data_IF_527424226115
#
_entry.id   IF_527424226115
#
_cell.length_a   1.000
_cell.length_b   1.000
_cell.length_c   1.000
_cell.angle_alpha   90.00
_cell.angle_beta   90.00
_cell.angle_gamma   90.00
#
_symmetry.space_group_name_H-M   'P 1'
#
loop_
_entity.id
_entity.type
_entity.pdbx_description
1 polymer ?
#
# COMPACT_ATOMS: atom_id res chain seq x y z
N UNK A 1 -17.24 18.66 -5.38
CA UNK A 1 -16.95 19.33 -4.33
C UNK A 1 -15.82 20.33 -4.21
N UNK A 2 -15.78 21.06 -3.95
CA UNK A 2 -14.92 22.32 -3.90
C UNK A 2 -13.91 22.55 -2.91
N UNK A 3 -12.30 22.47 -3.18
CA UNK A 3 -11.56 23.21 -2.08
C UNK A 3 -11.14 24.32 -2.38
N UNK A 4 -11.34 24.97 -1.75
CA UNK A 4 -10.59 26.72 -1.70
C UNK A 4 -9.32 26.57 -0.70
N UNK A 5 -8.42 27.48 -1.19
CA UNK A 5 -6.78 27.55 -0.88
C UNK A 5 -6.69 28.95 -0.88
N UNK A 6 -6.18 29.68 0.49
CA UNK A 6 -5.92 30.86 0.69
C UNK A 6 -4.94 30.61 1.59
N UNK A 7 -3.48 31.65 1.04
CA UNK A 7 -2.11 31.89 1.85
C UNK A 7 -1.35 30.91 2.18
N UNK A 8 -1.44 29.81 1.37
CA UNK A 8 -0.80 28.73 1.61
C UNK A 8 -0.97 27.44 0.41
N UNK A 9 0.25 26.72 0.68
CA UNK A 9 0.15 25.31 -0.43
C UNK A 9 -0.42 23.93 -0.21
N UNK A 10 -0.93 24.18 0.77
CA UNK A 10 -1.02 22.75 1.77
C UNK A 10 -2.06 21.76 0.84
N UNK A 11 -1.77 21.90 -0.88
CA UNK A 11 -3.09 21.11 -1.17
C UNK A 11 -3.62 19.56 -1.45
N UNK A 12 -1.94 18.66 -1.30
CA UNK A 12 -2.35 17.70 -1.08
C UNK A 12 -3.05 17.22 -0.19
N UNK A 13 -2.43 17.51 1.16
CA UNK A 13 -2.84 17.19 2.94
C UNK A 13 -4.51 17.73 2.48
N UNK A 14 -4.86 18.76 2.42
CA UNK A 14 -6.05 19.21 2.83
C UNK A 14 -7.24 18.12 1.46
N UNK A 15 -6.88 18.30 0.65
CA UNK A 15 -7.29 17.13 -0.55
C UNK A 15 -7.56 15.93 0.23
N UNK A 16 -6.57 15.39 0.51
CA UNK A 16 -7.03 13.80 1.04
C UNK A 16 -7.24 13.78 2.27
N UNK A 17 -7.62 14.82 3.10
CA UNK A 17 -8.64 14.93 3.95
C UNK A 17 -10.31 14.75 3.75
N UNK A 18 -10.05 16.23 2.66
CA UNK A 18 -11.67 16.12 2.17
C UNK A 18 -12.07 14.34 1.34
N UNK A 19 -11.31 13.60 0.90
CA UNK A 19 -11.35 12.37 0.44
C UNK A 19 -11.68 11.56 1.56
N UNK A 20 -11.10 11.97 2.52
CA UNK A 20 -11.78 10.69 3.46
C UNK A 20 -13.01 10.78 4.22
N UNK A 21 -13.98 12.08 3.81
CA UNK A 21 -14.88 12.18 4.42
C UNK A 21 -16.13 12.31 3.09
N UNK A 22 -15.53 12.51 1.78
CA UNK A 22 -16.21 12.22 0.34
C UNK A 22 -15.60 11.79 -0.23
N UNK A 23 -14.83 10.60 0.00
CA UNK A 23 -14.40 9.31 -0.94
C UNK A 23 -15.02 9.41 -2.79
N UNK A 24 -16.36 9.84 -3.08
CA UNK A 24 -16.82 9.76 -4.07
C UNK A 24 -17.02 10.58 -5.29
N UNK A 25 -16.45 12.00 -4.23
CA UNK A 25 -16.91 13.24 -4.43
C UNK A 25 -15.51 13.66 -5.76
N UNK A 26 -15.78 14.09 -6.82
CA UNK A 26 -14.65 14.96 -7.71
C UNK A 26 -14.59 16.30 -7.07
N UNK A 27 -13.09 16.35 -6.17
CA UNK A 27 -12.99 17.73 -5.65
C UNK A 27 -11.99 18.42 -6.65
N UNK A 28 -12.40 19.58 -6.88
CA UNK A 28 -12.01 20.70 -7.88
C UNK A 28 -11.14 22.26 -6.80
N UNK A 29 -9.69 21.57 -7.04
CA UNK A 29 -9.18 22.90 -5.78
C UNK A 29 -9.08 24.14 -6.98
N UNK A 30 -9.62 25.57 -5.78
CA UNK A 30 -9.35 26.58 -6.52
C UNK A 30 -8.89 27.71 -5.78
N UNK A 31 -8.18 28.31 -5.81
CA UNK A 31 -6.99 29.29 -5.44
C UNK A 31 -7.68 30.88 -5.55
N UNK A 32 -9.00 31.34 -6.00
CA UNK A 32 -9.22 32.32 -6.58
C UNK A 32 -10.78 32.74 -5.82
N UNK A 33 -11.10 31.88 -5.27
CA UNK A 33 -12.42 31.86 -4.11
C UNK A 33 -13.86 31.72 -6.02
N UNK A 34 -13.34 31.36 -6.53
CA UNK A 34 -14.59 31.28 -8.03
C UNK A 34 -14.97 29.55 -7.77
N UNK A 35 -16.12 29.25 -8.12
CA UNK A 35 -17.21 28.19 -8.43
C UNK A 35 -17.95 28.10 -7.06
N UNK A 36 -19.23 28.00 -7.04
CA UNK A 36 -20.40 27.54 -6.41
C UNK A 36 -20.39 25.70 -6.36
N UNK A 37 -20.42 25.46 -5.19
CA UNK A 37 -20.86 23.95 -4.88
C UNK A 37 -21.72 23.47 -3.89
N UNK A 38 -22.51 22.49 -3.58
CA UNK A 38 -23.34 22.51 -2.37
C UNK A 38 -21.64 22.09 -1.09
N UNK A 39 -21.03 21.43 -1.39
CA UNK A 39 -20.45 20.48 -0.92
C UNK A 39 -19.08 21.88 -0.96
N UNK A 40 -18.69 22.70 -0.16
CA UNK A 40 -17.55 23.89 -0.39
C UNK A 40 -16.55 23.55 1.00
N UNK A 41 -15.20 23.12 1.38
CA UNK A 41 -14.52 23.22 2.52
C UNK A 41 -13.60 24.93 1.91
N UNK A 42 -13.15 25.38 2.69
CA UNK A 42 -12.15 26.80 2.40
C UNK A 42 -11.24 26.40 3.67
N UNK A 43 -9.63 26.55 3.34
CA UNK A 43 -8.94 27.17 4.25
C UNK A 43 -7.95 28.27 3.89
N UNK A 44 -7.99 28.65 4.87
CA UNK A 44 -7.11 29.89 4.97
C UNK A 44 -5.67 30.15 6.02
N UNK A 45 -4.92 30.67 5.23
CA UNK A 45 -3.66 31.07 6.66
C UNK A 45 -3.17 32.66 6.24
N UNK A 46 -3.13 33.31 7.47
CA UNK A 46 -2.64 35.04 7.57
C UNK A 46 -1.42 34.97 8.12
N UNK A 47 -0.66 35.36 7.46
CA UNK A 47 0.53 35.24 8.05
C UNK A 47 0.46 36.48 8.97
N UNK A 48 0.98 36.68 10.65
CA UNK A 48 0.98 37.14 11.68
C UNK A 48 2.65 37.77 12.10
N UNK A 49 2.41 38.76 12.84
CA UNK A 49 4.17 38.68 13.55
C UNK A 49 4.13 37.62 14.75
N UNK A 50 5.04 37.08 14.59
CA UNK A 50 5.41 36.05 15.46
C UNK A 50 4.68 34.43 14.75
N UNK A 51 3.76 34.64 14.44
CA UNK A 51 3.14 33.42 13.81
C UNK A 51 2.61 33.61 12.79
N UNK A 52 1.15 32.23 12.70
CA UNK A 52 0.05 33.06 11.91
C UNK A 52 -1.61 32.29 12.09
N UNK A 53 -2.47 33.35 11.92
CA UNK A 53 -3.82 32.66 12.11
C UNK A 53 -4.35 31.59 10.75
N UNK A 54 -4.80 30.80 11.08
CA UNK A 54 -5.46 29.71 10.55
C UNK A 54 -6.82 29.88 10.30
N UNK A 55 -7.92 29.97 9.39
CA UNK A 55 -9.01 29.43 9.47
C UNK A 55 -9.68 28.15 8.41
N UNK A 56 -10.47 27.87 8.77
CA UNK A 56 -11.50 26.51 7.57
C UNK A 56 -12.82 26.97 8.29
N UNK A 57 -13.22 26.90 7.03
CA UNK A 57 -14.69 27.22 6.41
C UNK A 57 -15.82 25.55 5.82
N UNK A 58 -16.56 25.69 6.31
CA UNK A 58 -17.19 24.23 5.71
C UNK A 58 -18.41 25.08 5.14
N UNK A 59 -18.91 24.49 4.05
CA UNK A 59 -20.31 24.93 3.41
C UNK A 59 -21.05 23.68 2.51
N UNK A 60 -21.81 22.45 3.58
CA UNK A 60 -22.39 21.46 3.13
C UNK A 60 -23.63 21.69 3.03
N UNK A 61 -23.84 21.35 1.87
CA UNK A 61 -25.93 21.42 1.57
C UNK A 61 -26.42 22.25 2.62
N UNK A 62 -25.82 23.81 2.66
CA UNK A 62 -26.46 25.17 3.15
C UNK A 62 -26.51 25.56 4.19
N UNK A 63 -25.55 24.54 5.47
CA UNK A 63 -25.03 24.23 6.50
C UNK A 63 -23.54 25.01 6.50
N UNK A 64 -23.18 26.39 7.48
CA UNK A 64 -21.91 26.85 6.95
C UNK A 64 -21.53 26.91 8.85
N UNK A 65 -20.22 26.28 8.58
CA UNK A 65 -19.27 26.47 10.06
C UNK A 65 -18.00 26.97 9.80
N UNK A 66 -17.35 27.57 10.78
CA UNK A 66 -15.91 27.88 10.47
C UNK A 66 -15.14 27.31 11.75
N UNK A 67 -14.35 27.67 11.69
CA UNK A 67 -13.18 27.11 12.88
C UNK A 67 -12.30 28.38 12.76
N UNK A 68 -11.40 28.54 13.56
CA UNK A 68 -9.74 29.46 13.55
C UNK A 68 -8.70 29.29 14.45
N UNK A 69 -7.67 29.72 14.35
CA UNK A 69 -6.68 29.46 15.39
C UNK A 69 -5.57 30.48 15.54
N UNK A 70 -4.47 31.01 16.42
CA UNK A 70 -3.36 31.22 16.21
C UNK A 70 -2.58 30.36 16.24
N UNK A 71 -1.36 30.52 15.66
CA UNK A 71 -0.26 29.41 15.24
C UNK A 71 1.31 30.10 15.64
N UNK A 72 1.60 29.96 16.95
CA UNK A 72 2.92 30.50 17.31
C UNK A 72 3.87 29.36 17.12
N UNK A 73 5.10 29.54 16.47
CA UNK A 73 6.23 28.48 16.52
C UNK A 73 7.76 29.51 15.76
N UNK A 74 8.82 28.69 16.31
CA UNK A 74 9.74 28.91 15.34
C UNK A 74 9.71 29.32 13.93
N UNK A 75 10.26 30.05 13.24
CA UNK A 75 10.29 29.58 11.91
C UNK A 75 9.90 28.87 10.73
N UNK A 76 11.52 27.80 11.55
CA UNK A 76 11.73 26.55 10.62
C UNK A 76 10.37 25.25 11.00
N UNK A 77 9.61 25.61 11.84
CA UNK A 77 8.85 24.84 12.52
C UNK A 77 7.31 25.44 12.12
N UNK A 78 6.96 26.66 11.77
CA UNK A 78 5.76 27.42 11.77
C UNK A 78 4.44 27.00 10.40
N UNK A 79 5.61 26.18 9.55
CA UNK A 79 5.02 25.93 8.20
C UNK A 79 4.39 24.61 8.96
N UNK A 80 4.47 23.76 9.26
CA UNK A 80 4.40 22.46 9.46
C UNK A 80 2.93 22.27 10.42
N UNK A 81 3.83 23.51 11.69
CA UNK A 81 2.40 23.41 12.66
C UNK A 81 1.04 24.53 12.50
N UNK A 82 1.28 25.27 10.86
CA UNK A 82 -0.23 25.56 10.32
C UNK A 82 -0.84 24.55 10.08
N UNK A 83 -0.30 23.77 8.77
CA UNK A 83 -0.73 22.62 7.93
C UNK A 83 -0.98 21.90 8.93
N UNK A 84 -0.82 20.83 10.25
CA UNK A 84 -1.15 20.41 11.44
C UNK A 84 -2.59 20.75 11.87
N UNK A 85 -2.72 22.17 12.26
CA UNK A 85 -3.14 23.06 12.72
C UNK A 85 -4.97 22.90 11.68
N UNK A 86 -4.28 23.23 10.47
CA UNK A 86 -5.61 22.87 9.11
C UNK A 86 -6.34 22.03 9.20
N UNK A 87 -5.60 20.94 9.43
CA UNK A 87 -5.92 19.74 8.76
C UNK A 87 -6.73 19.15 9.98
N UNK A 88 -6.20 19.59 11.68
CA UNK A 88 -6.98 19.44 12.71
C UNK A 88 -8.27 20.17 12.41
N UNK A 89 -8.31 21.28 12.04
CA UNK A 89 -9.63 22.20 12.14
C UNK A 89 -10.72 21.39 11.09
N UNK A 90 -10.30 21.09 9.79
CA UNK A 90 -11.01 20.51 8.88
C UNK A 90 -11.28 19.02 9.82
N UNK A 91 -10.65 18.25 10.18
CA UNK A 91 -10.82 17.33 10.93
C UNK A 91 -12.20 17.29 12.13
N UNK A 92 -11.98 18.40 12.78
CA UNK A 92 -13.13 18.61 13.79
C UNK A 92 -14.65 19.31 12.92
N UNK A 93 -14.67 19.75 11.83
CA UNK A 93 -15.24 20.39 11.20
C UNK A 93 -16.71 19.69 10.78
N UNK A 94 -15.30 18.88 9.60
CA UNK A 94 -15.99 17.77 8.47
C UNK A 94 -16.86 16.55 9.79
N UNK A 95 -16.07 15.87 10.67
CA UNK A 95 -16.87 15.09 11.73
C UNK A 95 -17.60 15.63 12.60
N UNK A 96 -18.19 16.78 12.88
CA UNK A 96 -18.92 17.58 13.08
C UNK A 96 -20.39 17.59 12.19
N UNK A 97 -19.98 17.89 10.84
CA UNK A 97 -20.94 17.50 9.93
C UNK A 97 -21.39 16.24 9.22
N UNK A 98 -20.55 15.18 8.90
CA UNK A 98 -20.77 13.84 8.69
C UNK A 98 -21.25 13.13 9.90
N UNK A 99 -20.91 13.16 10.69
CA UNK A 99 -21.35 12.19 12.08
C UNK A 99 -20.06 11.14 11.72
N UNK A 100 -18.90 11.68 11.41
CA UNK A 100 -18.01 9.92 10.63
C UNK A 100 -16.78 10.88 11.49
N UNK A 101 -16.08 10.04 12.17
CA UNK A 101 -14.89 10.06 12.75
C UNK A 101 -14.22 9.05 12.25
N UNK A 102 -12.83 9.21 11.21
CA UNK A 102 -11.90 8.64 11.05
C UNK A 102 -10.80 8.16 12.21
N UNK A 103 -10.85 6.95 11.86
CA UNK A 103 -9.78 6.39 13.06
C UNK A 103 -8.16 6.86 13.07
N UNK A 104 -8.25 6.96 11.69
CA UNK A 104 -6.49 7.38 11.61
C UNK A 104 -6.43 8.51 11.54
N UNK A 105 -7.19 9.88 12.19
CA UNK A 105 -7.12 10.99 12.78
C UNK A 105 -7.46 12.10 11.34
N UNK A 106 -6.45 13.41 11.42
CA UNK A 106 -5.16 13.76 10.26
C UNK A 106 -4.24 12.93 9.42
N UNK A 107 -3.91 11.92 9.81
CA UNK A 107 -2.69 10.97 9.36
C UNK A 107 -3.04 10.52 7.89
N UNK A 108 -3.06 11.44 6.93
CA UNK A 108 -3.06 10.85 5.21
C UNK A 108 -1.83 9.86 4.98
N UNK A 109 -1.08 10.12 5.35
CA UNK A 109 0.23 8.89 5.10
C UNK A 109 0.10 7.81 5.51
N UNK A 110 0.92 7.00 4.18
CA UNK A 110 0.77 5.31 4.11
C UNK A 110 1.93 5.02 5.49
N UNK A 111 2.02 4.41 6.02
CA UNK A 111 3.30 3.59 7.04
C UNK A 111 3.27 4.19 8.85
N UNK A 112 2.24 4.55 9.05
CA UNK A 112 2.13 4.82 10.08
C UNK A 112 2.93 4.27 11.07
N UNK A 113 3.26 2.68 11.19
CA UNK A 113 4.56 2.37 11.68
C UNK A 113 5.74 3.08 11.68
N UNK A 114 6.25 3.44 10.58
CA UNK A 114 7.49 4.19 10.37
C UNK A 114 7.52 5.17 11.06
N UNK A 115 6.42 6.10 10.87
CA UNK A 115 5.78 7.16 11.56
C UNK A 115 6.34 7.18 13.52
N UNK A 116 5.93 6.01 13.97
CA UNK A 116 5.56 5.97 15.18
C UNK A 116 7.15 5.34 15.47
N UNK A 117 7.79 4.61 14.78
CA UNK A 117 9.38 4.21 15.29
C UNK A 117 9.91 5.70 15.48
N UNK A 118 10.03 6.48 14.33
CA UNK A 118 11.01 7.66 14.16
C UNK A 118 10.45 8.33 15.36
N UNK A 119 9.14 8.79 15.93
CA UNK A 119 9.00 9.52 17.10
C UNK A 119 9.53 9.17 17.77
N UNK A 120 8.91 7.60 18.32
CA UNK A 120 9.58 6.97 19.33
C UNK A 120 10.91 7.12 20.16
N UNK A 121 11.80 6.81 18.47
CA UNK A 121 13.39 7.65 19.18
C UNK A 121 13.65 8.73 19.04
N UNK A 122 12.57 9.68 18.75
CA UNK A 122 12.93 11.07 19.14
C UNK A 122 12.38 12.08 20.62
N UNK A 123 11.13 11.37 20.64
CA UNK A 123 10.07 11.70 21.76
C UNK A 123 9.89 10.81 22.83
N UNK A 124 10.71 9.44 22.90
CA UNK A 124 10.51 8.16 23.57
C UNK A 124 8.31 7.96 23.39
N UNK A 125 8.32 6.47 23.74
CA UNK A 125 7.36 5.96 23.94
C UNK A 125 6.04 7.05 24.12
N UNK A 126 5.57 7.42 25.22
CA UNK A 126 4.53 8.47 25.64
C UNK A 126 4.49 9.80 24.90
N UNK A 127 5.53 10.16 24.58
CA UNK A 127 5.67 11.24 23.39
C UNK A 127 5.27 10.97 22.27
N UNK A 128 5.46 10.03 21.90
CA UNK A 128 5.23 9.76 20.51
C UNK A 128 3.85 9.07 20.69
N UNK A 129 3.06 8.37 21.46
CA UNK A 129 1.60 8.29 21.69
C UNK A 129 0.26 9.40 21.47
N UNK A 130 1.01 10.39 22.67
CA UNK A 130 0.73 11.52 22.40
C UNK A 130 0.71 12.53 21.41
N UNK A 131 1.68 12.40 20.97
CA UNK A 131 1.61 12.89 19.18
C UNK A 131 0.72 12.48 18.07
N UNK A 132 0.29 11.11 18.16
CA UNK A 132 -0.21 10.31 17.48
C UNK A 132 -1.84 10.44 17.97
N UNK A 133 -2.66 10.92 19.36
CA UNK A 133 -3.52 10.84 19.59
C UNK A 133 -4.19 12.19 19.75
N UNK A 134 -3.08 13.07 20.45
CA UNK A 134 -3.48 14.61 20.15
C UNK A 134 -2.98 15.27 19.43
N UNK A 135 -1.75 15.26 18.82
CA UNK A 135 -1.52 16.02 17.12
C UNK A 135 -2.22 15.30 16.38
N UNK A 136 -1.88 14.49 16.01
CA UNK A 136 -2.41 13.61 14.95
C UNK A 136 -4.04 13.13 15.13
N UNK A 137 -4.52 13.21 16.44
CA UNK A 137 -6.19 13.27 16.35
C UNK A 137 -6.46 11.24 16.18
N UNK A 138 -5.69 10.75 15.85
CA UNK A 138 -5.66 8.99 16.07
C UNK A 138 -6.30 8.73 16.94
N UNK A 139 -7.18 7.42 16.56
CA UNK A 139 -8.21 6.74 17.99
C UNK A 139 -6.65 6.11 18.38
N UNK A 140 -6.74 5.79 20.05
CA UNK A 140 -6.02 5.21 20.88
C UNK A 140 -5.94 4.40 20.50
N UNK A 141 -6.74 3.28 19.97
CA UNK A 141 -6.66 1.77 19.14
C UNK A 141 -5.95 1.63 18.30
N UNK A 142 -5.43 3.00 17.27
CA UNK A 142 -5.13 2.71 15.77
C UNK A 142 -3.61 3.45 16.40
N UNK A 143 -3.42 4.22 17.32
CA UNK A 143 -2.04 4.15 17.90
C UNK A 143 -1.35 3.57 18.92
N UNK A 144 -2.07 2.24 19.31
CA UNK A 144 -1.42 1.47 19.85
C UNK A 144 -1.32 0.06 19.19
N UNK A 145 -1.90 0.17 17.93
CA UNK A 145 -2.05 -0.97 16.52
C UNK A 145 -0.14 -0.29 15.85
N UNK A 146 0.27 0.97 15.84
CA UNK A 146 1.14 1.69 15.21
C UNK A 146 2.01 0.94 15.70
N UNK A 147 2.06 1.23 17.13
CA UNK A 147 3.03 0.97 18.30
C UNK A 147 3.83 0.07 18.12
N UNK A 148 2.96 -1.55 18.20
CA UNK A 148 2.99 -2.56 18.14
C UNK A 148 3.49 -2.75 16.93
N UNK A 149 3.09 -2.48 15.70
CA UNK A 149 3.60 -2.91 14.40
C UNK A 149 5.15 -2.18 14.72
N UNK A 150 5.10 -0.88 14.71
CA UNK A 150 6.62 -0.31 14.81
C UNK A 150 7.82 -1.59 15.45
N UNK A 151 7.40 -1.93 16.51
CA UNK A 151 8.27 -2.79 17.29
C UNK A 151 8.19 -4.07 17.20
N UNK A 152 7.66 -4.37 16.44
CA UNK A 152 8.10 -5.47 15.43
C UNK A 152 8.76 -5.53 14.46
N UNK A 153 8.55 -4.43 13.65
CA UNK A 153 9.47 -3.98 12.47
C UNK A 153 10.87 -3.18 12.84
N UNK A 154 11.26 -2.67 14.07
CA UNK A 154 12.55 -2.29 14.80
C UNK A 154 13.36 -3.26 14.47
N UNK A 155 12.95 -4.83 15.02
CA UNK A 155 13.64 -6.11 15.07
C UNK A 155 13.77 -6.40 13.74
N UNK A 156 13.67 -6.40 12.96
CA UNK A 156 13.96 -6.80 11.67
C UNK A 156 14.54 -6.06 11.28
N UNK A 157 14.51 -4.44 10.85
CA UNK A 157 15.23 -3.33 10.30
C UNK A 157 16.18 -3.47 11.17
N UNK A 158 16.53 -3.05 12.76
CA UNK A 158 18.07 -3.29 13.34
C UNK A 158 18.72 -4.26 12.95
N UNK A 159 18.37 -5.59 12.66
CA UNK A 159 18.72 -7.03 12.07
C UNK A 159 19.90 -6.70 10.57
N UNK A 160 19.21 -5.52 9.52
CA UNK A 160 20.26 -5.01 8.90
C UNK A 160 21.51 -4.39 8.92
N UNK A 161 22.23 -4.61 7.95
CA UNK A 161 23.60 -4.27 8.15
C UNK A 161 23.69 -3.02 7.45
N UNK A 162 24.80 -1.85 7.11
CA UNK A 162 24.48 -0.49 6.65
C UNK A 162 25.11 -0.99 5.12
N UNK A 163 25.11 -1.82 4.53
CA UNK A 163 25.34 -2.25 3.07
C UNK A 163 24.50 -3.66 2.34
N UNK A 164 23.12 -3.63 3.40
CA UNK A 164 22.36 -4.55 3.47
C UNK A 164 21.19 -3.94 1.96
N UNK A 165 20.75 -4.85 1.22
CA UNK A 165 19.72 -4.35 0.26
C UNK A 165 19.29 -5.92 0.14
N UNK A 166 17.91 -5.08 -0.70
CA UNK A 166 16.84 -6.06 -1.07
C UNK A 166 16.38 -5.72 -2.49
N UNK A 167 16.28 -6.92 -3.25
CA UNK A 167 16.05 -7.30 -5.09
C UNK A 167 14.90 -7.49 -5.11
N UNK A 168 14.01 -6.41 -5.48
CA UNK A 168 13.04 -6.33 -6.79
C UNK A 168 12.91 -6.88 -8.07
N UNK A 169 12.48 -7.90 -8.69
CA UNK A 169 12.32 -8.41 -9.92
C UNK A 169 10.97 -8.02 -10.21
N UNK A 170 10.65 -7.16 -10.98
CA UNK A 170 9.47 -7.20 -11.62
C UNK A 170 8.67 -7.87 -13.09
N UNK A 171 7.92 -8.05 -13.12
CA UNK A 171 7.56 -9.36 -13.82
C UNK A 171 5.85 -8.36 -14.53
N UNK A 172 5.74 -7.94 -15.65
CA UNK A 172 4.90 -6.62 -15.91
C UNK A 172 4.02 -7.84 -16.77
N UNK A 173 3.81 -8.62 -17.00
CA UNK A 173 3.47 -9.45 -17.61
C UNK A 173 1.60 -10.15 -16.76
N UNK A 174 0.49 -10.53 -16.95
CA UNK A 174 -0.99 -10.62 -16.46
C UNK A 174 -1.54 -12.14 -17.52
N UNK A 175 -2.19 -12.70 -16.84
CA UNK A 175 -3.07 -13.71 -17.94
C UNK A 175 -4.23 -12.77 -18.14
N UNK A 176 -4.94 -11.97 -17.61
CA UNK A 176 -5.90 -11.04 -18.00
C UNK A 176 -5.50 -9.71 -17.22
N UNK A 177 -5.72 -8.01 -17.19
CA UNK A 177 -6.21 -7.09 -16.76
C UNK A 177 -7.18 -6.85 -16.43
N UNK A 178 -7.31 -6.71 -14.46
CA UNK A 178 -8.14 -6.51 -13.48
C UNK A 178 -8.54 -4.81 -13.52
N UNK A 179 -9.69 -4.57 -13.81
CA UNK A 179 -10.76 -3.51 -13.86
C UNK A 179 -10.37 -2.70 -12.22
N UNK A 180 -9.83 -3.18 -11.48
CA UNK A 180 -9.10 -2.48 -10.21
C UNK A 180 -7.97 -1.76 -10.09
N UNK A 181 -6.76 -2.56 -11.11
CA UNK A 181 -5.37 -2.59 -10.96
C UNK A 181 -4.93 -1.22 -11.71
N UNK A 182 -3.96 -0.61 -10.83
CA UNK A 182 -2.90 0.23 -11.16
C UNK A 182 -1.79 0.47 -11.83
N UNK A 183 -1.16 -1.13 -11.72
CA UNK A 183 -0.10 -1.80 -11.92
C UNK A 183 -0.10 -1.89 -13.60
N UNK A 184 1.30 -1.19 -13.61
CA UNK A 184 1.74 -1.21 -15.23
C UNK A 184 1.87 -3.02 -15.67
N UNK A 185 0.89 -3.17 -16.17
CA UNK A 185 1.12 -4.62 -16.77
C UNK A 185 0.51 -4.99 -18.33
N UNK A 186 1.15 -6.28 -19.00
CA UNK A 186 0.67 -6.19 -20.14
C UNK A 186 0.10 -7.20 -20.25
N UNK A 187 -1.49 -7.46 -21.20
CA UNK A 187 -1.85 -8.94 -20.72
C UNK A 187 -1.46 -9.97 -22.05
N UNK A 188 -0.97 -10.96 -21.31
CA UNK A 188 -0.44 -11.76 -22.38
C UNK A 188 -1.58 -12.65 -23.55
N UNK A 189 -2.99 -11.97 -23.07
CA UNK A 189 -3.88 -12.82 -24.15
C UNK A 189 -3.62 -11.56 -25.07
N UNK A 190 -3.05 -10.53 -25.10
CA UNK A 190 -2.69 -9.43 -26.74
C UNK A 190 -1.40 -10.19 -26.94
N UNK A 191 -1.12 -10.77 -28.61
CA UNK A 191 -0.28 -10.99 -28.97
C UNK A 191 0.90 -10.43 -29.06
N UNK A 192 0.89 -9.04 -28.98
CA UNK A 192 2.18 -8.37 -29.15
C UNK A 192 3.05 -8.61 -27.71
N UNK A 193 2.25 -8.48 -26.97
CA UNK A 193 2.45 -8.87 -25.16
C UNK A 193 3.07 -10.06 -25.36
N UNK A 194 2.69 -10.73 -25.65
CA UNK A 194 2.97 -12.52 -25.68
C UNK A 194 4.49 -12.62 -26.39
N UNK A 195 4.54 -12.14 -27.70
CA UNK A 195 5.63 -11.69 -28.47
C UNK A 195 6.79 -11.17 -28.17
N UNK A 196 6.77 -9.71 -26.44
CA UNK A 196 7.66 -9.59 -25.88
C UNK A 196 8.14 -9.74 -24.85
N UNK A 197 7.19 -11.16 -24.16
CA UNK A 197 7.74 -12.06 -23.19
C UNK A 197 9.23 -12.65 -23.11
N UNK A 198 9.71 -13.31 -24.06
CA UNK A 198 10.98 -13.81 -24.20
C UNK A 198 12.33 -12.89 -24.11
N UNK A 199 11.97 -11.85 -25.29
CA UNK A 199 12.80 -10.88 -25.09
C UNK A 199 13.17 -9.95 -23.87
N UNK A 200 12.05 -9.45 -23.20
CA UNK A 200 11.84 -9.36 -21.92
C UNK A 200 12.51 -10.04 -20.97
N UNK A 201 12.52 -11.20 -20.73
CA UNK A 201 13.06 -12.51 -19.96
C UNK A 201 14.87 -12.39 -20.33
N UNK A 202 14.93 -12.37 -21.49
CA UNK A 202 16.53 -12.51 -21.84
C UNK A 202 17.26 -11.12 -21.67
N UNK A 203 16.98 -9.55 -21.03
CA UNK A 203 17.40 -8.53 -21.01
C UNK A 203 17.09 -8.38 -19.13
N UNK A 204 16.27 -9.20 -19.03
CA UNK A 204 16.25 -9.04 -17.35
C UNK A 204 17.04 -10.32 -16.78
N UNK A 205 17.46 -11.00 -17.34
CA UNK A 205 18.65 -12.10 -16.77
C UNK A 205 19.74 -11.31 -16.81
N UNK A 206 20.33 -10.49 -18.02
CA UNK A 206 20.92 -9.48 -18.68
C UNK A 206 21.70 -8.38 -17.68
N UNK A 207 20.30 -7.30 -17.19
CA UNK A 207 19.93 -7.17 -16.00
C UNK A 207 20.27 -7.46 -14.57
N UNK A 208 20.23 -8.56 -14.00
CA UNK A 208 19.94 -9.13 -13.17
C UNK A 208 21.87 -9.59 -12.96
N UNK A 209 22.60 -9.77 -14.02
CA UNK A 209 23.58 -10.21 -14.10
C UNK A 209 24.80 -9.17 -14.25
N UNK A 210 24.33 -7.60 -14.74
CA UNK A 210 24.88 -6.61 -14.18
C UNK A 210 24.88 -6.17 -12.74
N UNK A 211 23.44 -5.91 -12.41
CA UNK A 211 23.20 -5.51 -10.80
C UNK A 211 24.34 -6.31 -9.42
N UNK A 212 23.82 -8.16 -10.57
CA UNK A 212 25.02 -8.93 -9.53
C UNK A 212 26.72 -8.28 -9.36
N UNK A 213 26.97 -7.90 -10.88
CA UNK A 213 28.50 -6.95 -10.38
C UNK A 213 28.91 -6.26 -9.73
N UNK A 214 27.44 -5.06 -10.08
CA UNK A 214 27.79 -3.68 -9.26
C UNK A 214 27.88 -3.83 -7.90
N UNK A 215 26.91 -4.72 -7.52
CA UNK A 215 26.40 -5.51 -6.10
C UNK A 215 27.96 -5.95 -4.94
N UNK A 216 28.67 -6.71 -6.26
CA UNK A 216 30.06 -7.35 -6.01
C UNK A 216 30.67 -6.21 -5.74
N UNK A 217 31.26 -5.21 -6.50
CA UNK A 217 31.99 -4.44 -6.36
C UNK A 217 32.11 -3.38 -4.92
N UNK A 218 30.52 -2.96 -4.94
CA UNK A 218 30.12 -2.20 -3.69
C UNK A 218 30.08 -2.98 -2.67
N UNK A 219 30.65 -4.35 -2.39
CA UNK A 219 30.54 -5.05 -1.24
C UNK A 219 29.22 -4.87 -0.44
N UNK A 220 27.89 -5.24 -1.20
CA UNK A 220 26.68 -4.40 -0.88
C UNK A 220 26.71 -6.58 -0.51
N UNK A 221 25.68 -6.63 0.39
CA UNK A 221 25.01 -7.87 1.02
C UNK A 221 23.17 -7.71 0.87
N UNK A 222 22.84 -8.81 0.06
CA UNK A 222 21.55 -9.39 -0.37
C UNK A 222 20.99 -9.64 0.59
N UNK A 223 19.99 -9.08 1.29
CA UNK A 223 18.85 -10.08 2.25
C UNK A 223 17.09 -10.15 1.74
N UNK A 224 16.68 -9.53 1.36
CA UNK A 224 15.72 -10.20 0.44
C UNK A 224 15.68 -10.34 -1.11
N UNK A 225 14.84 -11.12 -1.75
CA UNK A 225 14.59 -11.14 -2.96
C UNK A 225 12.83 -10.99 -3.01
N UNK A 226 12.07 -10.60 -4.08
CA UNK A 226 11.15 -10.18 -4.47
C UNK A 226 10.81 -9.90 -5.73
N UNK A 227 9.77 -11.32 -6.59
CA UNK A 227 9.41 -11.20 -7.77
C UNK A 227 7.92 -11.09 -7.82
N UNK A 228 7.87 -9.61 -8.58
CA UNK A 228 6.36 -9.54 -8.20
C UNK A 228 6.04 -8.75 -9.30
N UNK A 229 5.16 -7.50 -9.68
CA UNK A 229 4.85 -6.47 -10.36
C UNK A 229 3.41 -6.91 -11.15
N UNK A 230 3.17 -7.56 -12.10
CA UNK A 230 1.82 -7.90 -12.65
C UNK A 230 1.54 -9.87 -12.35
N UNK A 231 2.10 -10.53 -12.57
CA UNK A 231 1.94 -12.21 -12.21
C UNK A 231 3.16 -13.02 -12.56
N UNK A 232 3.91 -13.04 -11.77
CA UNK A 232 5.32 -13.96 -11.99
C UNK A 232 4.84 -15.48 -12.30
N UNK A 233 3.61 -15.65 -12.40
CA UNK A 233 2.85 -16.99 -12.34
C UNK A 233 2.55 -17.40 -13.85
N UNK A 234 2.44 -16.02 -14.26
CA UNK A 234 2.25 -16.30 -15.83
C UNK A 234 3.51 -16.75 -16.62
N UNK A 235 5.03 -17.02 -15.60
CA UNK A 235 5.43 -17.52 -16.60
C UNK A 235 5.55 -18.95 -16.71
N UNK A 236 5.98 -19.36 -17.85
CA UNK A 236 5.82 -21.09 -17.77
C UNK A 236 7.30 -21.57 -16.91
N UNK A 237 6.81 -22.98 -16.65
CA UNK A 237 7.87 -23.45 -15.29
C UNK A 237 9.43 -23.53 -15.73
N UNK A 238 9.95 -23.63 -17.51
CA UNK A 238 11.07 -23.54 -18.04
C UNK A 238 11.53 -22.28 -17.71
N UNK A 239 10.66 -21.28 -17.54
CA UNK A 239 10.66 -19.88 -18.25
C UNK A 239 11.44 -19.00 -16.39
N UNK A 240 10.05 -19.37 -15.42
CA UNK A 240 10.32 -19.25 -14.03
C UNK A 240 12.03 -19.97 -13.61
N UNK A 241 11.94 -21.30 -14.13
CA UNK A 241 13.42 -21.85 -13.05
C UNK A 241 14.36 -20.77 -13.69
N UNK A 242 14.63 -20.83 -15.63
CA UNK A 242 15.83 -20.33 -15.79
C UNK A 242 16.03 -18.77 -15.24
N UNK A 243 14.99 -18.28 -14.80
CA UNK A 243 15.22 -16.35 -14.86
C UNK A 243 15.71 -16.93 -13.05
N UNK A 244 15.27 -17.27 -12.30
CA UNK A 244 15.57 -18.02 -10.91
C UNK A 244 16.79 -18.70 -11.03
N UNK A 245 17.55 -19.26 -11.42
CA UNK A 245 18.85 -19.91 -11.99
C UNK A 245 20.13 -18.26 -12.36
N UNK A 246 18.96 -17.19 -13.18
CA UNK A 246 19.90 -16.08 -13.22
C UNK A 246 20.48 -15.22 -12.18
N UNK A 247 19.13 -15.09 -11.06
CA UNK A 247 19.13 -14.84 -9.59
C UNK A 247 20.71 -15.58 -8.73
N UNK A 248 20.23 -16.59 -8.97
CA UNK A 248 21.34 -17.08 -7.98
C UNK A 248 22.35 -17.54 -8.41
N UNK A 249 22.93 -17.29 -9.63
CA UNK A 249 24.42 -16.85 -10.64
C UNK A 249 24.82 -15.56 -10.28
N UNK A 250 23.70 -14.73 -10.12
CA UNK A 250 24.60 -13.25 -10.39
C UNK A 250 24.70 -12.67 -8.70
N UNK A 251 24.03 -13.57 -8.14
CA UNK A 251 23.80 -12.62 -6.29
C UNK A 251 24.32 -14.05 -5.71
N UNK A 252 25.18 -13.83 -4.31
CA UNK A 252 25.49 -14.52 -3.02
C UNK A 252 23.98 -14.81 -2.57
N UNK A 253 23.33 -15.44 -2.20
CA UNK A 253 21.99 -15.65 -1.40
C UNK A 253 22.59 -15.66 0.17
N UNK A 254 23.30 -16.51 0.19
CA UNK A 254 24.00 -16.88 1.56
C UNK A 254 23.10 -16.35 2.91
N UNK A 255 23.13 -15.22 2.60
CA UNK A 255 22.48 -13.78 3.67
C UNK A 255 20.88 -13.80 3.54
N UNK A 256 20.12 -14.48 2.11
CA UNK A 256 18.89 -14.46 2.19
C UNK A 256 18.13 -14.31 3.81
N UNK A 257 16.70 -13.91 4.14
CA UNK A 257 16.59 -13.99 4.96
C UNK A 257 14.71 -13.86 4.35
N UNK A 258 14.48 -13.89 3.09
CA UNK A 258 13.61 -13.83 2.45
C UNK A 258 13.43 -13.85 0.92
N UNK A 259 12.91 -14.99 0.63
CA UNK A 259 12.94 -15.25 -0.94
C UNK A 259 11.26 -15.28 -1.55
N UNK A 260 10.80 -14.18 -1.87
CA UNK A 260 9.14 -14.22 -1.82
C UNK A 260 9.08 -14.08 -3.31
N UNK A 261 8.15 -15.31 -3.95
CA UNK A 261 7.61 -14.85 -5.55
C UNK A 261 5.94 -15.07 -5.68
N UNK A 262 5.33 -13.85 -6.06
CA UNK A 262 4.33 -14.24 -6.24
C UNK A 262 3.89 -14.75 -7.36
N UNK A 263 3.06 -15.77 -7.24
CA UNK A 263 2.24 -16.59 -8.21
C UNK A 263 1.09 -15.50 -8.64
N UNK A 264 0.48 -15.29 -7.55
CA UNK A 264 -0.38 -13.84 -7.82
C UNK A 264 -1.73 -14.90 -8.25
N UNK A 265 -2.40 -15.17 -9.55
CA UNK A 265 -3.57 -15.46 -9.91
C UNK A 265 -3.61 -17.26 -9.68
N UNK A 266 -4.54 -17.81 -9.46
CA UNK A 266 -4.97 -19.34 -8.42
C UNK A 266 -5.09 -19.98 -10.04
N UNK A 267 -5.33 -19.22 -11.66
CA UNK A 267 -5.28 -19.92 -12.51
C UNK A 267 -4.11 -20.11 -13.39
N UNK A 268 -2.39 -19.61 -12.74
CA UNK A 268 -1.44 -19.57 -12.88
C UNK A 268 -1.04 -21.04 -11.57
N UNK A 269 -0.71 -21.36 -11.17
CA UNK A 269 -0.51 -22.16 -10.10
C UNK A 269 -0.60 -23.98 -10.60
N UNK A 270 0.94 -24.43 -10.83
CA UNK A 270 0.45 -25.39 -11.82
C UNK A 270 1.75 -26.26 -10.60
N UNK A 271 1.82 -27.68 -10.76
CA UNK A 271 2.66 -28.66 -9.67
C UNK A 271 3.94 -28.30 -10.24
N UNK A 272 4.38 -28.16 -11.53
CA UNK A 272 5.30 -27.78 -11.97
C UNK A 272 6.59 -26.79 -11.75
N UNK A 273 5.44 -25.53 -11.55
CA UNK A 273 5.77 -24.27 -10.99
C UNK A 273 6.09 -24.18 -9.75
N UNK A 274 4.72 -24.65 -8.86
CA UNK A 274 5.55 -24.98 -7.51
C UNK A 274 6.62 -26.22 -7.30
N UNK A 275 7.54 -27.12 -7.64
CA UNK A 275 8.45 -27.96 -7.90
C UNK A 275 9.68 -27.11 -8.64
N UNK A 276 9.21 -25.98 -9.38
CA UNK A 276 10.57 -24.95 -9.58
C UNK A 276 10.97 -24.05 -8.19
N UNK A 277 9.82 -23.39 -7.64
CA UNK A 277 9.96 -22.35 -6.95
C UNK A 277 10.94 -23.80 -5.86
N UNK A 278 10.26 -24.57 -5.07
CA UNK A 278 11.21 -25.34 -4.42
C UNK A 278 12.40 -25.47 -4.28
N UNK A 279 12.59 -26.33 -5.49
CA UNK A 279 14.26 -26.42 -6.09
C UNK A 279 15.34 -24.93 -5.66
N UNK A 280 14.26 -24.10 -6.00
CA UNK A 280 15.18 -22.55 -5.67
C UNK A 280 14.83 -22.27 -4.36
N UNK A 281 14.49 -22.78 -3.47
CA UNK A 281 14.39 -22.65 -1.75
C UNK A 281 13.88 -20.83 -1.70
N UNK A 282 12.89 -20.85 -2.88
CA UNK A 282 11.43 -20.08 -2.29
C UNK A 282 10.75 -20.43 -1.24
N UNK A 283 11.26 -19.60 -0.29
CA UNK A 283 10.21 -19.63 1.02
C UNK A 283 8.90 -19.09 1.21
N UNK A 284 8.36 -18.56 0.71
CA UNK A 284 7.29 -17.24 0.25
C UNK A 284 6.72 -17.52 -1.23
N UNK A 285 5.52 -17.87 -1.06
CA UNK A 285 4.52 -17.70 -1.93
C UNK A 285 3.34 -16.92 -1.82
N UNK A 286 2.60 -16.00 -2.74
CA UNK A 286 1.26 -15.71 -2.90
C UNK A 286 0.63 -16.01 -3.72
N UNK A 287 -1.02 -17.14 -3.60
CA UNK A 287 -1.71 -17.00 -4.22
C UNK A 287 -3.11 -15.83 -4.10
N UNK A 288 -3.39 -14.81 -4.64
CA UNK A 288 -4.14 -14.21 -4.41
C UNK A 288 -5.50 -13.98 -5.21
N UNK A 289 -6.73 -14.34 -4.02
CA UNK A 289 -8.21 -14.42 -4.60
C UNK A 289 -9.03 -13.18 -4.97
N UNK A 290 -8.41 -12.52 -3.82
CA UNK A 290 -8.99 -11.37 -3.72
C UNK A 290 -10.21 -11.03 -3.23
N UNK A 291 -10.91 -11.73 -3.42
CA UNK A 291 -12.36 -12.43 -3.20
C UNK A 291 -12.78 -13.97 -3.31
N UNK A 292 -13.95 -14.21 -2.35
CA UNK A 292 -13.96 -15.50 -2.30
C UNK A 292 -15.73 -15.29 -3.06
N UNK A 293 -16.20 -14.50 -3.51
CA UNK A 293 -17.62 -13.91 -4.34
C UNK A 293 -17.35 -13.85 -5.56
N UNK A 294 -17.88 -15.19 -6.35
CA UNK A 294 -17.71 -15.59 -7.35
C UNK A 294 -18.26 -14.01 -8.44
N UNK A 295 -19.38 -13.65 -8.49
CA UNK A 295 -19.83 -12.57 -9.09
C UNK A 295 -19.12 -11.27 -8.95
N UNK A 296 -18.32 -11.12 -7.90
CA UNK A 296 -17.34 -10.08 -8.16
C UNK A 296 -15.89 -10.26 -8.83
N UNK A 297 -15.65 -11.73 -8.52
CA UNK A 297 -14.45 -12.09 -9.75
C UNK A 297 -14.84 -11.76 -11.02
N UNK A 298 -16.27 -12.34 -11.48
CA UNK A 298 -16.75 -12.13 -12.93
C UNK A 298 -16.42 -10.38 -13.36
N UNK A 299 -16.66 -9.60 -12.22
CA UNK A 299 -17.11 -7.89 -11.93
C UNK A 299 -15.77 -7.52 -12.56
N UNK A 300 -14.96 -7.96 -11.63
CA UNK A 300 -13.72 -7.56 -11.82
C UNK A 300 -12.45 -7.45 -12.88
N UNK A 301 -12.81 -8.59 -14.00
CA UNK A 301 -12.19 -9.17 -14.78
C UNK A 301 -11.13 -10.15 -14.39
N UNK A 302 -12.17 -11.37 -13.14
CA UNK A 302 -10.80 -12.60 -13.00
C UNK A 302 -11.59 -13.61 -13.55
N UNK A 303 -10.83 -14.83 -14.27
CA UNK A 303 -11.18 -15.71 -14.86
C UNK A 303 -11.26 -17.36 -13.97
N UNK A 304 -10.76 -17.24 -12.52
CA UNK A 304 -10.66 -18.45 -12.08
C UNK A 304 -12.11 -18.25 -11.21
N UNK A 305 -12.42 -19.32 -11.00
CA UNK A 305 -13.34 -19.66 -9.94
C UNK A 305 -12.62 -19.59 -8.87
N UNK A 306 -13.83 -19.17 -7.35
CA UNK A 306 -13.81 -20.08 -6.56
C UNK A 306 -13.11 -21.32 -5.69
N UNK A 307 -13.04 -21.95 -6.16
CA UNK A 307 -12.78 -23.52 -6.08
C UNK A 307 -11.45 -23.83 -6.83
N UNK A 308 -11.40 -23.10 -8.06
CA UNK A 308 -9.98 -22.88 -8.53
C UNK A 308 -8.92 -22.18 -7.42
N UNK A 309 -9.44 -20.93 -6.44
CA UNK A 309 -8.46 -20.61 -5.83
C UNK A 309 -8.69 -21.68 -4.63
N UNK A 310 -9.12 -21.97 -3.86
CA UNK A 310 -9.39 -22.81 -2.75
C UNK A 310 -8.32 -24.33 -3.28
N UNK A 311 -8.10 -24.82 -4.73
CA UNK A 311 -7.71 -25.72 -4.46
C UNK A 311 -6.50 -25.61 -5.25
N UNK A 312 -5.70 -24.53 -5.92
CA UNK A 312 -4.84 -23.81 -5.78
C UNK A 312 -3.89 -23.61 -4.52
N UNK A 313 -4.50 -23.07 -3.51
CA UNK A 313 -4.27 -22.74 -2.26
C UNK A 313 -3.50 -24.23 -1.72
N UNK A 314 -4.74 -25.54 -1.76
CA UNK A 314 -4.18 -26.58 -1.09
C UNK A 314 -3.29 -27.19 -1.77
N UNK A 315 -2.71 -27.20 -2.87
CA UNK A 315 -2.01 -27.60 -4.10
C UNK A 315 -0.23 -26.96 -3.47
N UNK A 316 -0.93 -25.55 -3.11
CA UNK A 316 0.83 -24.68 -2.82
C UNK A 316 1.23 -25.60 -1.44
N UNK A 317 -0.03 -25.40 -0.91
CA UNK A 317 0.06 -25.89 0.87
C UNK A 317 1.05 -27.50 1.03
N UNK A 318 0.64 -28.19 0.08
CA UNK A 318 1.73 -29.50 -0.61
C UNK A 318 2.83 -29.51 -0.59
N UNK A 319 3.49 -28.51 -0.73
CA UNK A 319 4.75 -28.37 -1.38
C UNK A 319 5.46 -27.38 -0.10
N UNK A 320 5.24 -27.59 1.20
CA UNK A 320 6.07 -27.13 2.30
C UNK A 320 6.76 -25.69 1.53
N UNK A 321 6.04 -24.69 1.83
CA UNK A 321 6.57 -23.59 1.98
C UNK A 321 6.67 -22.97 2.81
N UNK A 322 7.61 -22.07 3.65
CA UNK A 322 7.52 -21.34 4.52
C UNK A 322 6.50 -20.83 4.72
N UNK A 323 5.67 -20.18 3.56
CA UNK A 323 4.71 -19.31 3.97
C UNK A 323 3.81 -19.16 2.57
N UNK A 324 2.43 -19.48 2.52
CA UNK A 324 1.77 -19.11 2.16
C UNK A 324 1.25 -17.92 2.03
N UNK A 325 0.94 -16.55 1.49
CA UNK A 325 0.33 -15.36 1.65
C UNK A 325 -1.21 -15.69 0.64
N UNK A 326 -2.33 -14.95 1.30
CA UNK A 326 -3.39 -14.53 0.57
C UNK A 326 -4.05 -13.34 0.60
N UNK A 327 -4.12 -12.59 -0.47
CA UNK A 327 -4.62 -11.28 -0.82
C UNK A 327 -5.65 -10.71 -0.94
N UNK A 328 -6.57 -10.25 -0.20
CA UNK A 328 -8.09 -9.68 0.02
C UNK A 328 -8.20 -8.45 -0.20
N UNK A 329 -9.28 -8.22 -1.23
CA UNK A 329 -9.59 -6.02 -1.46
C UNK A 329 -10.78 -6.07 -0.60
N UNK A 330 -10.66 -5.31 0.24
CA UNK A 330 -11.89 -4.77 0.71
C UNK A 330 -12.46 -3.40 -0.31
N UNK A 331 -13.80 -3.44 -0.72
CA UNK A 331 -14.38 -2.31 -0.73
C UNK A 331 -14.66 -2.64 -2.74
N UNK A 332 -14.21 -4.21 -2.93
CA UNK A 332 -14.23 -4.07 -4.67
C UNK A 332 -15.81 -4.03 -5.13
N UNK A 333 -15.94 -3.18 -6.53
CA UNK A 333 -17.00 -2.84 -7.10
C UNK A 333 -18.63 -3.93 -7.18
N UNK A 334 -19.52 -3.93 -6.50
CA UNK A 334 -20.45 -5.14 -6.31
C UNK A 334 -20.80 -5.78 -4.87
N UNK A 335 -19.75 -5.05 -4.18
CA UNK A 335 -19.10 -6.39 -3.11
C UNK A 335 -20.19 -5.39 -1.51
N UNK A 336 -20.67 -6.47 -0.75
CA UNK A 336 -21.19 -5.85 0.39
C UNK A 336 -20.38 -6.00 1.71
N UNK A 337 -20.49 -5.39 2.25
CA UNK A 337 -19.68 -5.50 4.09
C UNK A 337 -19.64 -7.30 4.20
N UNK A 338 -20.96 -7.80 3.88
CA UNK A 338 -21.24 -9.07 4.35
C UNK A 338 -20.19 -9.60 3.52
N UNK A 339 -20.55 -9.28 2.53
CA UNK A 339 -19.70 -10.49 1.39
C UNK A 339 -17.94 -10.52 1.17
N UNK A 340 -17.66 -9.44 2.25
CA UNK A 340 -16.54 -9.10 1.85
C UNK A 340 -15.60 -10.06 3.29
N UNK A 341 -16.43 -10.06 4.99
CA UNK A 341 -16.86 -10.51 6.07
C UNK A 341 -16.67 -12.27 5.69
N UNK A 342 -17.22 -12.51 4.83
CA UNK A 342 -17.31 -14.11 4.30
C UNK A 342 -16.13 -14.43 3.57
N UNK A 343 -15.81 -13.61 2.37
CA UNK A 343 -14.13 -13.96 1.87
C UNK A 343 -13.39 -13.95 3.23
N UNK A 344 -13.11 -13.21 4.24
CA UNK A 344 -12.25 -13.12 5.29
C UNK A 344 -12.33 -14.16 6.18
N UNK A 345 -13.37 -14.61 6.23
CA UNK A 345 -14.02 -15.77 7.14
C UNK A 345 -13.69 -17.56 6.42
N UNK A 346 -13.48 -17.30 5.12
CA UNK A 346 -13.00 -18.22 3.84
C UNK A 346 -11.69 -18.89 4.21
N UNK A 347 -11.12 -17.06 3.93
CA UNK A 347 -9.62 -17.28 4.06
C UNK A 347 -8.59 -17.80 5.71
N UNK A 348 -9.66 -17.27 6.31
CA UNK A 348 -9.08 -17.68 8.00
C UNK A 348 -9.57 -19.34 7.88
N UNK A 349 -10.38 -19.90 7.50
CA UNK A 349 -10.54 -21.56 7.71
C UNK A 349 -9.52 -21.77 6.95
N UNK A 350 -9.01 -21.38 5.72
CA UNK A 350 -8.08 -22.26 4.48
C UNK A 350 -6.70 -22.21 5.99
N UNK A 351 -6.33 -21.19 6.61
CA UNK A 351 -5.61 -21.16 7.55
C UNK A 351 -3.65 -21.12 6.71
N UNK A 352 -3.64 -19.59 5.81
CA UNK A 352 -2.75 -19.59 5.42
C UNK A 352 -1.46 -18.63 6.58
N UNK A 353 -0.18 -18.82 6.19
CA UNK A 353 0.37 -18.36 7.42
C UNK A 353 0.24 -16.96 7.36
N UNK A 354 -0.04 -16.11 5.89
CA UNK A 354 -0.26 -14.46 6.16
C UNK A 354 -1.67 -14.58 5.08
N UNK A 355 -2.91 -13.44 5.75
CA UNK A 355 -3.36 -12.57 5.04
C UNK A 355 -2.79 -11.70 5.07
N UNK A 356 -2.92 -10.55 3.87
CA UNK A 356 -2.80 -9.25 3.34
C UNK A 356 -3.89 -8.95 3.00
N UNK A 357 -4.85 -7.63 3.13
CA UNK A 357 -5.67 -7.05 2.91
C UNK A 357 -5.35 -5.65 2.48
N UNK A 358 -5.49 -5.23 1.32
CA UNK A 358 -5.67 -4.09 0.43
C UNK A 358 -7.55 -3.31 0.81
N UNK A 359 -6.68 -2.07 0.50
CA UNK A 359 -8.40 -1.40 -0.08
C UNK A 359 -8.42 -0.21 -1.12
#
# INVERSE_FOLDING_TARGET
MILRIFGHDFHYECENLCRVYYPNEKIEIKYDGSGDDPLTVETRLFPEDGGARVEVITSINGSVRSAGDKVTAPEDELRDKCELRIAQLMFELLSAETGYTPPWGVLTGVRPSKLMLRLTAQLGEQGAMDYFTKGLLVSPEKARLAATVAKAEEQIVASSRPNSFSLYVSIPFCPTRCSYCSFVSHSITNSNARKLLPEYLEKLSDELGELGGIARELGLRLESVYFGGGTPGVLEAPQLDRLLCSGESSFDLSSLREYTVEIGRPDTVTPEKLRALRIHNVGRISINPQTFNQKTLELIGRNHTVEQAVKAYQLAKSYDFDCVNMDLIAGLPGESYEDFTASVDTAVALSPENITVHT
#
